data_IF_950149082115
#
_entry.id   IF_950149082115
#
_cell.length_a   1.000
_cell.length_b   1.000
_cell.length_c   1.000
_cell.angle_alpha   90.00
_cell.angle_beta   90.00
_cell.angle_gamma   90.00
#
_symmetry.space_group_name_H-M   'P 1'
#
loop_
_entity.id
_entity.type
_entity.pdbx_description
1 polymer ?
#
# COMPACT_ATOMS: atom_id res chain seq x y z
N UNK A 1 -47.64 1.78 -45.74
CA UNK A 1 -48.00 0.89 -44.69
C UNK A 1 -46.87 1.02 -43.68
N UNK A 2 -47.40 1.69 -42.37
CA UNK A 2 -47.41 1.53 -40.97
C UNK A 2 -47.48 0.21 -40.49
N UNK A 3 -46.27 -0.35 -39.67
CA UNK A 3 -46.47 -1.38 -39.35
C UNK A 3 -46.88 -1.20 -38.06
N UNK A 4 -48.48 -1.40 -37.11
CA UNK A 4 -48.40 -1.06 -35.96
C UNK A 4 -47.40 -1.71 -34.78
N UNK A 5 -46.41 -1.90 -34.09
CA UNK A 5 -46.15 -2.62 -33.32
C UNK A 5 -46.78 -3.37 -32.49
N UNK A 6 -46.63 -4.88 -32.10
CA UNK A 6 -47.37 -5.79 -31.59
C UNK A 6 -47.48 -5.39 -29.85
N UNK A 7 -48.56 -5.41 -29.10
CA UNK A 7 -48.90 -5.28 -27.76
C UNK A 7 -48.07 -5.72 -27.27
N UNK A 8 -47.63 -5.78 -25.63
CA UNK A 8 -47.08 -6.40 -24.79
C UNK A 8 -48.64 -7.45 -24.65
N UNK A 9 -47.64 -8.77 -24.20
CA UNK A 9 -48.75 -10.06 -23.56
C UNK A 9 -48.58 -9.47 -22.46
N UNK A 10 -49.50 -10.08 -21.56
CA UNK A 10 -50.14 -9.73 -19.72
C UNK A 10 -48.49 -10.31 -19.73
N UNK A 11 -48.28 -11.81 -20.23
CA UNK A 11 -46.84 -12.27 -19.74
C UNK A 11 -45.44 -11.28 -19.61
N UNK A 12 -45.10 -10.96 -20.99
CA UNK A 12 -43.94 -10.36 -20.76
C UNK A 12 -44.23 -8.81 -19.76
N UNK A 13 -45.66 -7.91 -19.79
CA UNK A 13 -45.52 -7.26 -18.82
C UNK A 13 -44.98 -7.56 -17.43
N UNK A 14 -45.41 -8.72 -17.25
CA UNK A 14 -45.27 -9.33 -15.52
C UNK A 14 -43.90 -9.87 -15.25
N UNK A 15 -43.23 -9.94 -16.13
CA UNK A 15 -42.01 -10.38 -16.58
C UNK A 15 -40.89 -8.88 -16.10
N UNK A 16 -42.00 -7.82 -17.15
CA UNK A 16 -40.70 -6.55 -16.72
C UNK A 16 -41.30 -6.19 -15.77
N UNK A 17 -42.26 -6.29 -14.98
CA UNK A 17 -42.62 -5.22 -13.86
C UNK A 17 -41.75 -6.40 -12.80
N UNK A 18 -41.70 -7.62 -13.01
CA UNK A 18 -40.27 -8.17 -12.16
C UNK A 18 -39.36 -7.56 -12.21
N UNK A 19 -38.52 -7.59 -13.21
CA UNK A 19 -37.24 -7.32 -13.31
C UNK A 19 -36.98 -5.77 -13.03
N UNK A 20 -38.26 -5.00 -13.50
CA UNK A 20 -37.99 -3.31 -12.97
C UNK A 20 -38.19 -3.33 -11.29
N UNK A 21 -39.11 -4.26 -10.21
CA UNK A 21 -38.68 -4.13 -9.11
C UNK A 21 -37.43 -5.06 -8.63
N UNK A 22 -36.65 -6.15 -9.09
CA UNK A 22 -35.24 -6.56 -8.86
C UNK A 22 -34.28 -5.79 -9.32
N UNK A 23 -34.32 -4.26 -10.41
CA UNK A 23 -33.35 -3.65 -10.53
C UNK A 23 -33.69 -1.94 -9.87
N UNK A 24 -34.80 -2.13 -9.48
CA UNK A 24 -34.95 -0.78 -7.99
C UNK A 24 -34.67 -1.77 -6.80
N UNK A 25 -34.92 -2.55 -6.46
CA UNK A 25 -34.26 -3.33 -4.83
C UNK A 25 -32.66 -2.93 -4.64
N UNK A 26 -32.06 -3.62 -5.91
CA UNK A 26 -30.39 -3.38 -6.65
C UNK A 26 -30.10 -2.48 -5.83
N UNK A 27 -30.67 -1.00 -7.02
CA UNK A 27 -30.54 0.34 -6.77
C UNK A 27 -30.49 0.99 -5.41
N UNK A 28 -31.84 0.61 -4.30
CA UNK A 28 -31.93 0.86 -2.88
C UNK A 28 -30.64 0.08 -2.12
N UNK A 29 -30.39 -0.84 -2.52
CA UNK A 29 -29.55 -1.47 -1.80
C UNK A 29 -27.85 -1.19 -2.14
N UNK A 30 -27.47 -0.21 -3.19
CA UNK A 30 -26.34 -0.17 -4.09
C UNK A 30 -26.20 1.62 -2.98
N UNK A 31 -27.68 1.81 -2.97
CA UNK A 31 -27.54 3.50 -2.08
C UNK A 31 -27.53 3.77 -1.01
N UNK A 32 -27.99 2.78 -0.19
CA UNK A 32 -27.59 2.10 1.05
C UNK A 32 -25.91 2.08 1.58
N UNK A 33 -25.84 0.93 0.95
CA UNK A 33 -24.30 0.84 0.92
C UNK A 33 -23.17 1.79 1.03
N UNK A 34 -23.25 3.00 -0.07
CA UNK A 34 -22.69 4.09 -0.07
C UNK A 34 -22.79 5.36 1.06
N UNK A 35 -24.18 5.31 1.17
CA UNK A 35 -24.14 6.02 2.46
C UNK A 35 -23.35 5.44 3.86
N UNK A 36 -23.70 4.50 3.73
CA UNK A 36 -22.97 3.95 4.60
C UNK A 36 -21.17 4.17 4.55
N UNK A 37 -20.71 3.48 3.40
CA UNK A 37 -19.32 4.22 3.04
C UNK A 37 -19.20 5.71 3.42
N UNK A 38 -20.19 6.51 3.21
CA UNK A 38 -19.98 7.97 3.81
C UNK A 38 -19.49 8.27 5.21
N UNK A 39 -20.55 8.17 5.41
CA UNK A 39 -20.82 8.07 7.44
C UNK A 39 -19.58 7.59 7.74
N UNK A 40 -19.06 6.50 7.07
CA UNK A 40 -17.61 5.92 7.67
C UNK A 40 -16.72 6.99 7.54
N UNK A 41 -16.36 7.19 5.90
CA UNK A 41 -15.33 8.20 5.83
C UNK A 41 -15.24 9.31 6.39
N UNK A 42 -16.72 10.28 6.48
CA UNK A 42 -17.09 11.12 7.52
C UNK A 42 -16.03 11.23 9.14
N UNK A 43 -16.17 9.75 9.75
CA UNK A 43 -15.96 9.34 10.77
C UNK A 43 -14.34 9.59 10.81
N UNK A 44 -13.64 8.99 9.66
CA UNK A 44 -12.02 9.05 9.48
C UNK A 44 -11.76 10.16 9.81
N UNK A 45 -12.45 10.45 8.57
CA UNK A 45 -11.38 12.31 8.43
C UNK A 45 -12.11 12.95 10.31
N UNK A 46 -12.86 12.72 11.22
CA UNK A 46 -12.99 13.17 12.06
C UNK A 46 -12.06 12.77 13.20
N UNK A 47 -11.92 11.78 12.97
CA UNK A 47 -10.34 11.31 13.76
C UNK A 47 -9.30 11.88 13.44
N UNK A 48 -9.01 11.60 12.15
CA UNK A 48 -7.58 12.40 11.70
C UNK A 48 -7.19 13.37 11.60
N UNK A 49 -8.78 14.63 11.63
CA UNK A 49 -8.46 15.83 12.33
C UNK A 49 -8.00 15.85 13.75
N UNK A 50 -8.77 15.45 14.79
CA UNK A 50 -8.92 14.96 16.32
C UNK A 50 -6.95 14.97 16.37
N UNK A 51 -6.54 13.73 15.73
CA UNK A 51 -5.13 13.60 15.42
C UNK A 51 -4.28 14.45 15.26
N UNK A 52 -4.34 15.14 14.60
CA UNK A 52 -3.69 16.80 14.12
C UNK A 52 -3.61 17.31 15.33
N UNK A 53 -4.57 18.14 15.63
CA UNK A 53 -4.47 18.85 16.56
C UNK A 53 -3.86 17.76 17.92
N UNK A 54 -3.63 16.53 18.45
CA UNK A 54 -3.34 16.31 19.25
C UNK A 54 -1.73 16.25 19.06
N UNK A 55 -1.35 15.77 17.81
CA UNK A 55 0.10 15.82 17.05
C UNK A 55 0.70 17.38 17.32
N UNK A 56 0.03 18.47 16.94
CA UNK A 56 0.11 20.09 17.14
C UNK A 56 0.50 20.46 18.85
N UNK A 57 -0.47 19.81 19.96
CA UNK A 57 -0.60 20.37 20.58
C UNK A 57 0.85 19.58 21.88
N UNK A 58 1.25 17.94 21.18
CA UNK A 58 2.90 17.54 21.80
C UNK A 58 3.59 18.04 21.24
N UNK A 59 3.65 19.14 19.92
CA UNK A 59 4.53 19.31 19.50
C UNK A 59 4.85 20.74 20.50
N UNK A 60 4.05 21.65 20.45
CA UNK A 60 4.07 23.13 21.51
C UNK A 60 4.45 22.80 22.90
N UNK A 61 3.99 21.47 23.25
CA UNK A 61 4.73 20.99 24.47
C UNK A 61 5.88 20.81 24.23
N UNK A 62 6.50 19.95 23.85
CA UNK A 62 8.10 19.78 23.43
C UNK A 62 8.66 20.72 23.27
N UNK A 63 7.94 22.07 21.97
CA UNK A 63 9.35 23.35 22.14
C UNK A 63 9.31 24.05 23.09
N UNK A 64 7.78 24.15 23.97
CA UNK A 64 8.25 25.05 25.19
C UNK A 64 8.89 23.98 26.29
N UNK A 65 9.40 22.82 26.52
CA UNK A 65 9.91 22.32 27.76
C UNK A 65 11.52 22.81 26.89
N UNK A 66 11.66 22.26 25.53
CA UNK A 66 12.97 22.66 24.95
C UNK A 66 13.54 24.03 25.09
N UNK A 67 12.27 25.26 25.00
CA UNK A 67 12.64 26.50 25.34
C UNK A 67 12.95 26.72 26.84
N UNK A 68 12.08 26.35 28.01
CA UNK A 68 12.69 26.06 29.15
C UNK A 68 14.48 25.41 29.65
N UNK A 69 14.58 24.13 29.19
CA UNK A 69 15.47 23.49 29.12
C UNK A 69 16.74 24.98 28.94
N UNK A 70 16.84 25.16 27.16
CA UNK A 70 17.80 26.17 26.79
C UNK A 70 18.33 27.17 27.75
N UNK A 71 16.97 27.98 28.78
CA UNK A 71 17.77 29.05 29.27
C UNK A 71 17.94 28.83 30.32
N UNK A 72 17.97 26.99 30.99
CA UNK A 72 18.81 26.84 32.02
C UNK A 72 20.23 26.79 32.15
N UNK A 73 20.91 26.68 30.82
CA UNK A 73 22.16 26.02 29.93
C UNK A 73 23.00 27.08 30.39
N UNK A 74 24.40 27.04 31.15
CA UNK A 74 25.28 27.82 31.50
C UNK A 74 26.00 28.51 30.51
N UNK A 75 25.90 29.67 29.74
CA UNK A 75 26.35 30.43 29.11
C UNK A 75 27.50 29.86 28.61
N UNK A 76 27.99 29.32 27.14
CA UNK A 76 29.41 29.25 27.10
C UNK A 76 30.58 30.19 27.15
N UNK A 77 31.23 30.36 27.78
CA UNK A 77 32.25 31.46 27.64
C UNK A 77 33.09 31.42 26.50
N UNK A 78 32.99 32.73 26.18
CA UNK A 78 33.58 33.58 25.15
C UNK A 78 35.28 32.61 24.93
N UNK A 79 35.50 31.68 23.81
CA UNK A 79 36.45 31.38 23.76
C UNK A 79 37.16 32.33 22.42
N UNK A 80 37.89 33.13 22.30
CA UNK A 80 37.78 34.50 20.77
C UNK A 80 38.87 33.25 20.26
N UNK A 81 39.18 34.08 18.50
CA UNK A 81 39.18 33.37 17.23
C UNK A 81 40.47 33.32 16.60
N UNK A 82 40.45 32.54 15.90
CA UNK A 82 41.44 32.50 14.72
C UNK A 82 41.41 31.25 14.11
N UNK A 83 41.13 30.67 12.42
CA UNK A 83 41.64 30.62 11.25
C UNK A 83 41.26 31.12 10.32
N UNK A 84 41.91 31.20 9.38
CA UNK A 84 42.15 32.02 7.77
C UNK A 84 41.20 31.21 7.01
N UNK A 85 40.81 32.08 6.32
CA UNK A 85 40.31 31.36 4.75
C UNK A 85 41.13 30.68 4.06
N UNK A 86 41.56 29.57 3.55
CA UNK A 86 42.06 29.24 2.76
C UNK A 86 41.67 28.81 1.00
N UNK A 87 41.85 29.62 0.33
CA UNK A 87 41.18 29.94 -1.02
C UNK A 87 42.09 28.72 -2.02
N UNK A 88 41.37 27.95 -2.74
CA UNK A 88 42.09 26.68 -3.48
C UNK A 88 40.43 26.80 -4.91
N UNK A 89 40.37 27.21 -5.82
CA UNK A 89 40.07 26.96 -6.42
C UNK A 89 40.32 25.86 -7.23
N UNK A 90 39.37 24.87 -8.48
CA UNK A 90 39.77 24.62 -9.57
C UNK A 90 38.22 24.09 -9.97
N UNK A 91 38.25 24.63 -11.30
CA UNK A 91 37.27 24.71 -12.00
C UNK A 91 37.13 23.21 -13.08
N UNK A 92 36.00 23.32 -14.08
CA UNK A 92 35.32 22.31 -13.96
C UNK A 92 35.31 20.89 -15.17
N UNK A 93 35.24 20.08 -14.92
CA UNK A 93 35.69 18.83 -16.12
C UNK A 93 34.00 19.03 -16.47
N UNK A 94 33.71 18.98 -17.89
CA UNK A 94 33.21 18.64 -18.72
C UNK A 94 33.05 16.93 -19.07
N UNK A 95 31.85 16.08 -19.09
CA UNK A 95 31.41 15.16 -19.32
C UNK A 95 30.63 14.86 -20.67
N UNK A 96 30.84 15.42 -21.89
CA UNK A 96 29.58 15.00 -22.82
C UNK A 96 29.63 13.49 -23.24
N UNK A 97 27.98 13.24 -23.66
CA UNK A 97 28.23 12.39 -24.47
C UNK A 97 28.41 11.09 -24.58
N UNK A 98 26.60 10.28 -24.17
CA UNK A 98 27.11 8.87 -25.10
C UNK A 98 25.59 7.96 -24.22
N UNK A 99 24.57 8.02 -25.05
CA UNK A 99 23.63 7.35 -24.42
C UNK A 99 23.83 5.82 -24.75
N UNK A 100 23.74 4.54 -23.72
CA UNK A 100 23.55 2.95 -23.72
C UNK A 100 22.24 2.78 -22.65
N UNK A 101 21.60 2.31 -23.24
CA UNK A 101 20.33 1.57 -22.71
C UNK A 101 21.47 0.26 -21.50
N UNK A 102 21.38 0.50 -20.04
CA UNK A 102 21.18 -0.49 -18.86
C UNK A 102 19.98 -0.30 -18.24
N UNK A 103 18.51 -1.00 -18.80
CA UNK A 103 19.16 -2.43 -17.78
C UNK A 103 19.14 -2.48 -16.75
N UNK A 104 18.57 -1.26 -15.43
CA UNK A 104 18.89 -1.76 -14.28
C UNK A 104 17.97 -2.62 -14.20
N UNK A 105 19.01 -4.15 -14.13
CA UNK A 105 18.68 -5.61 -13.01
C UNK A 105 18.91 -4.68 -12.19
N UNK A 106 18.06 -5.27 -11.21
CA UNK A 106 18.23 -5.11 -9.94
C UNK A 106 19.01 -6.10 -9.23
N UNK A 107 20.21 -5.35 -8.90
CA UNK A 107 21.58 -5.79 -8.28
C UNK A 107 20.74 -5.60 -6.95
N UNK A 108 20.18 -6.51 -6.59
CA UNK A 108 20.53 -6.40 -5.05
C UNK A 108 19.11 -7.62 -3.90
N UNK A 109 19.52 -8.85 -4.47
CA UNK A 109 18.58 -9.98 -4.15
C UNK A 109 19.35 -9.96 -2.68
N UNK A 110 18.32 -8.97 -1.82
CA UNK A 110 18.98 -9.28 -0.10
C UNK A 110 17.85 -9.98 0.33
N UNK A 111 18.82 -11.41 0.62
CA UNK A 111 18.01 -12.28 1.40
C UNK A 111 16.86 -12.33 2.17
N UNK A 112 15.75 -12.16 1.75
CA UNK A 112 14.34 -11.91 1.89
C UNK A 112 14.18 -12.62 2.82
N UNK A 113 15.05 -13.28 3.88
CA UNK A 113 14.35 -13.70 5.21
C UNK A 113 12.97 -13.26 6.32
N UNK A 114 12.42 -14.04 6.02
CA UNK A 114 10.54 -13.48 6.85
C UNK A 114 11.13 -14.17 8.31
N UNK A 115 11.29 -12.80 9.00
CA UNK A 115 11.50 -13.05 10.47
C UNK A 115 10.34 -13.79 11.11
N UNK A 116 10.85 -14.49 11.96
CA UNK A 116 9.20 -15.09 12.97
C UNK A 116 8.69 -14.41 13.38
N UNK A 117 8.61 -13.12 13.85
CA UNK A 117 7.89 -12.07 14.67
C UNK A 117 7.35 -11.60 13.29
N UNK A 118 7.69 -11.51 12.38
CA UNK A 118 6.97 -10.41 11.02
C UNK A 118 5.84 -11.85 10.55
N UNK A 119 6.45 -12.73 10.65
CA UNK A 119 5.49 -13.81 9.81
C UNK A 119 3.97 -13.84 10.22
N UNK A 120 3.90 -13.79 12.08
CA UNK A 120 3.05 -13.45 12.89
C UNK A 120 1.98 -12.23 12.01
N UNK A 121 2.60 -11.33 12.35
CA UNK A 121 1.98 -9.81 11.71
C UNK A 121 1.23 -10.96 10.48
N UNK A 122 1.86 -10.72 9.37
CA UNK A 122 1.83 -10.65 8.09
C UNK A 122 0.28 -11.69 7.97
N UNK A 123 0.18 -13.02 8.64
CA UNK A 123 -0.50 -13.65 8.77
C UNK A 123 -1.52 -12.61 9.51
N UNK A 124 -2.07 -12.06 10.19
CA UNK A 124 -3.02 -11.47 10.51
C UNK A 124 -3.73 -10.76 9.42
N UNK A 125 -2.75 -9.79 8.68
CA UNK A 125 -2.86 -9.14 7.27
C UNK A 125 -3.42 -10.02 6.36
N UNK A 126 -3.26 -11.00 6.11
CA UNK A 126 -3.28 -12.08 4.86
C UNK A 126 -4.38 -12.08 4.93
N UNK A 127 -5.04 -12.61 6.61
CA UNK A 127 -6.92 -13.10 6.99
C UNK A 127 -7.31 -12.19 6.10
N UNK A 128 -7.15 -10.68 6.32
CA UNK A 128 -7.85 -9.54 5.91
C UNK A 128 -7.95 -9.73 4.29
N UNK A 129 -6.88 -9.72 3.55
CA UNK A 129 -7.08 -10.07 2.14
C UNK A 129 -7.94 -11.16 1.87
N UNK A 130 -7.59 -12.52 2.34
CA UNK A 130 -8.23 -13.77 2.33
C UNK A 130 -10.06 -13.56 2.78
N UNK A 131 -10.06 -12.56 3.10
CA UNK A 131 -11.65 -12.20 3.22
C UNK A 131 -12.32 -11.17 2.36
N UNK A 132 -11.29 -10.75 1.74
CA UNK A 132 -11.68 -9.62 1.17
C UNK A 132 -12.39 -10.37 -0.79
N UNK A 133 -13.06 -9.18 -1.30
CA UNK A 133 -12.97 -9.91 -2.82
C UNK A 133 -11.52 -9.73 -3.51
N UNK A 134 -11.06 -10.91 -4.56
CA UNK A 134 -9.89 -11.23 -4.99
C UNK A 134 -9.52 -9.64 -6.02
N UNK A 135 -10.04 -9.05 -7.02
CA UNK A 135 -10.10 -7.41 -7.47
C UNK A 135 -9.62 -6.51 -6.33
N UNK A 136 -10.41 -6.18 -4.93
CA UNK A 136 -9.65 -5.35 -4.34
C UNK A 136 -8.71 -5.81 -3.53
N UNK A 137 -8.82 -6.72 -3.33
CA UNK A 137 -7.01 -7.10 -2.68
C UNK A 137 -6.13 -7.17 -3.82
N UNK A 138 -6.46 -7.42 -4.85
CA UNK A 138 -5.49 -7.30 -5.90
C UNK A 138 -4.90 -5.74 -6.17
N UNK A 139 -5.62 -4.65 -6.26
CA UNK A 139 -5.74 -3.31 -6.43
C UNK A 139 -4.90 -3.14 -5.34
N UNK A 140 -5.29 -3.42 -3.78
CA UNK A 140 -5.04 -3.03 -2.81
C UNK A 140 -3.08 -3.37 -2.63
N UNK A 141 -2.82 -4.74 -2.93
CA UNK A 141 -1.79 -5.01 -3.05
C UNK A 141 -0.56 -4.50 -4.14
N UNK A 142 -1.54 -4.26 -5.10
CA UNK A 142 -0.51 -3.96 -6.35
C UNK A 142 0.06 -2.01 -6.19
N UNK A 143 -0.72 -1.26 -5.24
CA UNK A 143 -0.21 -0.50 -4.80
C UNK A 143 0.81 -0.37 -3.77
N UNK A 144 1.40 -1.43 -3.05
CA UNK A 144 2.34 -1.89 -2.33
C UNK A 144 3.75 -1.98 -3.22
N UNK A 145 4.88 -1.69 -2.33
CA UNK A 145 6.12 -2.42 -2.59
C UNK A 145 5.88 -3.62 -3.10
N UNK A 146 6.41 -4.64 -4.32
CA UNK A 146 6.45 -6.00 -4.74
C UNK A 146 6.81 -6.80 -3.67
N UNK A 147 8.04 -6.79 -2.85
CA UNK A 147 8.43 -7.39 -1.46
C UNK A 147 7.21 -7.63 -0.68
N UNK A 148 6.60 -6.56 -0.34
CA UNK A 148 5.87 -6.88 0.83
C UNK A 148 4.93 -6.86 -0.05
N UNK A 149 4.17 -7.18 -0.97
CA UNK A 149 2.94 -8.11 -1.59
C UNK A 149 3.39 -9.09 -1.65
N UNK A 150 4.83 -9.85 -1.77
CA UNK A 150 5.26 -11.31 -1.98
C UNK A 150 5.13 -12.13 -0.34
N UNK A 151 5.70 -10.83 0.41
CA UNK A 151 5.52 -11.42 2.05
C UNK A 151 3.75 -11.91 2.20
N UNK A 152 3.25 -10.43 1.97
CA UNK A 152 1.71 -10.73 2.45
C UNK A 152 1.26 -12.39 1.94
N UNK A 153 1.50 -12.77 0.49
CA UNK A 153 1.36 -13.47 -0.38
C UNK A 153 1.52 -14.56 -0.20
N UNK A 154 2.91 -14.90 0.25
CA UNK A 154 3.94 -16.35 1.11
C UNK A 154 2.65 -16.50 2.16
N UNK A 155 2.22 -16.15 2.81
CA UNK A 155 1.70 -16.48 3.97
C UNK A 155 -0.01 -16.41 3.70
N UNK A 156 -0.80 -16.54 2.69
CA UNK A 156 -1.97 -16.44 2.59
C UNK A 156 -2.11 -17.66 2.11
N UNK A 157 -3.42 -18.63 1.88
CA UNK A 157 -3.79 -19.87 1.32
C UNK A 157 -3.79 -19.79 -0.16
N UNK A 158 -2.47 -20.72 -0.55
CA UNK A 158 -2.11 -21.12 -2.05
C UNK A 158 -3.45 -20.63 -3.00
N UNK A 159 -4.60 -21.26 -3.01
CA UNK A 159 -5.82 -21.06 -3.38
C UNK A 159 -6.60 -19.34 -3.44
N UNK A 160 -6.18 -18.77 -2.44
CA UNK A 160 -6.23 -17.53 -2.34
C UNK A 160 -5.81 -16.25 -3.03
N UNK A 161 -4.50 -16.78 -3.22
CA UNK A 161 -3.20 -16.39 -3.34
C UNK A 161 -2.75 -16.42 -4.89
N UNK A 162 -3.47 -17.40 -5.36
CA UNK A 162 -3.71 -17.48 -6.75
C UNK A 162 -4.67 -16.89 -7.68
N UNK A 163 -5.96 -16.85 -6.69
CA UNK A 163 -7.27 -15.75 -6.87
C UNK A 163 -6.53 -14.20 -7.29
N UNK A 164 -6.19 -14.14 -6.15
CA UNK A 164 -5.76 -12.51 -6.58
C UNK A 164 -4.84 -12.10 -7.22
N UNK A 165 -3.38 -13.18 -7.58
CA UNK A 165 -2.08 -12.59 -8.20
C UNK A 165 -3.38 -12.96 -9.89
N UNK A 166 -4.46 -13.61 -10.42
CA UNK A 166 -5.05 -13.45 -11.58
C UNK A 166 -5.76 -12.41 -11.80
N UNK A 167 -6.16 -11.89 -10.60
CA UNK A 167 -6.80 -10.30 -10.74
C UNK A 167 -6.19 -9.56 -10.60
N UNK A 168 -4.86 -9.15 -10.77
CA UNK A 168 -3.63 -8.49 -10.21
C UNK A 168 -3.32 -8.31 -12.01
N UNK A 169 -2.82 -6.89 -12.34
CA UNK A 169 -2.16 -6.21 -13.35
C UNK A 169 -1.28 -7.78 -13.88
N UNK A 170 -1.07 -7.65 -14.66
CA UNK A 170 0.50 -9.25 -15.49
C UNK A 170 1.61 -9.02 -15.23
N UNK A 171 1.82 -7.23 -15.64
CA UNK A 171 3.16 -7.12 -15.09
C UNK A 171 3.19 -7.31 -13.90
N UNK A 172 2.68 -6.55 -13.08
CA UNK A 172 2.50 -6.40 -11.63
C UNK A 172 3.12 -7.94 -10.96
N UNK A 173 2.02 -8.82 -11.30
CA UNK A 173 1.74 -10.53 -11.27
C UNK A 173 3.33 -11.34 -11.46
N UNK A 174 3.44 -10.53 -12.31
CA UNK A 174 5.01 -11.56 -12.87
C UNK A 174 6.23 -10.53 -11.68
N UNK A 175 6.17 -9.77 -11.51
CA UNK A 175 7.42 -9.11 -10.47
C UNK A 175 7.03 -9.44 -9.39
N UNK A 176 6.01 -9.60 -8.88
CA UNK A 176 5.47 -10.20 -7.27
C UNK A 176 5.44 -11.88 -7.19
N UNK A 177 4.95 -12.99 -8.22
CA UNK A 177 5.78 -14.36 -8.34
C UNK A 177 7.81 -13.87 -7.95
N UNK A 178 8.34 -12.96 -9.11
CA UNK A 178 9.54 -13.51 -8.70
C UNK A 178 9.83 -12.94 -7.09
N UNK A 179 9.55 -12.40 -6.56
CA UNK A 179 9.80 -12.41 -5.23
C UNK A 179 9.34 -13.48 -4.39
N UNK A 180 8.15 -14.03 -4.51
CA UNK A 180 7.59 -15.03 -3.97
C UNK A 180 8.60 -16.24 -4.45
N UNK A 181 9.43 -16.37 -5.34
CA UNK A 181 10.38 -17.73 -5.88
C UNK A 181 11.54 -17.28 -4.75
N UNK A 182 11.64 -16.26 -4.62
CA UNK A 182 12.97 -15.72 -4.03
C UNK A 182 13.12 -16.41 -2.40
N UNK A 183 11.80 -15.74 -2.07
CA UNK A 183 10.97 -16.03 -0.03
C UNK A 183 11.22 -17.58 -0.65
N UNK A 184 10.73 -18.44 -1.38
CA UNK A 184 10.92 -19.58 -1.28
C UNK A 184 12.27 -20.13 -0.90
N UNK A 185 13.29 -20.10 -2.24
CA UNK A 185 14.54 -20.75 -1.97
C UNK A 185 15.47 -20.08 -0.65
N UNK A 186 15.10 -19.07 -0.16
CA UNK A 186 15.56 -18.54 1.24
C UNK A 186 15.13 -19.68 1.97
N UNK A 187 13.95 -19.57 2.28
CA UNK A 187 13.33 -20.53 3.39
C UNK A 187 13.48 -22.09 3.39
N UNK A 188 13.80 -22.59 2.01
CA UNK A 188 14.48 -24.05 1.78
C UNK A 188 15.87 -24.10 2.00
N UNK A 189 16.51 -23.43 1.47
CA UNK A 189 18.13 -22.64 2.68
C UNK A 189 18.07 -22.84 3.94
N UNK A 190 17.07 -22.08 4.41
CA UNK A 190 17.11 -22.12 5.63
C UNK A 190 17.47 -23.32 6.74
N UNK A 191 16.27 -24.33 6.04
CA UNK A 191 16.08 -25.60 6.65
C UNK A 191 17.12 -26.88 6.50
N UNK A 192 18.46 -26.91 5.77
CA UNK A 192 19.16 -27.61 5.38
C UNK A 192 20.47 -27.39 6.27
N UNK A 193 20.40 -26.16 6.97
CA UNK A 193 21.43 -25.96 7.82
C UNK A 193 21.67 -26.48 9.34
N UNK A 194 20.04 -26.64 9.94
CA UNK A 194 19.37 -27.00 11.15
C UNK A 194 19.19 -28.40 11.64
N UNK A 195 20.09 -29.13 10.60
CA UNK A 195 20.11 -30.45 10.58
C UNK A 195 21.08 -31.37 10.56
N UNK A 196 22.06 -31.29 11.73
CA UNK A 196 23.48 -32.26 11.95
C UNK A 196 23.71 -32.18 13.23
#
# INVERSE_FOLDING_TARGET
>A
MYLVPKPFSVQELSELSRKLEEARERYESRTKAVDLMLADLERVREDLAFRREELEQLRREIASAQKAHAADAPSPANTGPSHKPQDGGQAPSRNDGGPASSGSEPSGHARAVLEPGERKRLKAVAKIYESSPPEAAAGQLAALEPLEAAKILSVMKARSSGKVLAAMDVDRAVEVVRWLQSLRTAADAGQAEGGS
#
